data_IF_650466543914
#
_entry.id   IF_650466543914
#
_cell.length_a   1.000
_cell.length_b   1.000
_cell.length_c   1.000
_cell.angle_alpha   90.00
_cell.angle_beta   90.00
_cell.angle_gamma   90.00
#
_symmetry.space_group_name_H-M   'P 1'
#
loop_
_entity.id
_entity.type
_entity.pdbx_description
1 polymer ?
#
# COMPACT_ATOMS: atom_id res chain seq x y z
N UNK A 1 18.71 -11.02 8.85
CA UNK A 1 17.47 -10.54 8.21
C UNK A 1 16.37 -11.68 8.35
N UNK A 2 15.28 -11.75 9.20
CA UNK A 2 15.34 -13.68 9.28
C UNK A 2 14.58 -13.99 8.79
N UNK A 3 15.18 -15.64 8.89
CA UNK A 3 14.46 -16.86 7.57
C UNK A 3 13.14 -16.89 7.77
N UNK A 4 12.33 -16.39 8.90
CA UNK A 4 10.66 -16.55 9.17
C UNK A 4 10.10 -15.53 7.72
N UNK A 5 10.90 -14.90 7.62
CA UNK A 5 10.00 -13.69 6.38
C UNK A 5 9.89 -14.38 5.22
N UNK A 6 11.24 -14.58 4.61
CA UNK A 6 11.15 -15.29 3.63
C UNK A 6 10.38 -16.72 3.46
N UNK A 7 10.40 -17.38 4.42
CA UNK A 7 9.52 -18.71 4.73
C UNK A 7 8.52 -19.17 4.61
N UNK A 8 7.86 -17.43 4.64
CA UNK A 8 6.10 -17.30 4.43
C UNK A 8 5.78 -16.32 3.03
N UNK A 9 6.84 -15.53 2.49
CA UNK A 9 6.14 -14.69 1.49
C UNK A 9 6.53 -15.19 -0.02
N UNK A 10 7.80 -15.61 0.05
CA UNK A 10 8.12 -16.61 -0.58
C UNK A 10 9.54 -15.88 -2.18
N UNK A 11 8.96 -14.26 -1.53
CA UNK A 11 10.20 -13.44 -2.30
C UNK A 11 11.06 -12.53 -1.06
N UNK A 12 12.37 -12.51 -1.07
CA UNK A 12 13.19 -11.75 -0.53
C UNK A 12 12.78 -10.41 -0.72
N UNK A 13 12.42 -9.49 0.32
CA UNK A 13 12.42 -7.88 0.31
C UNK A 13 13.55 -7.20 -0.57
N UNK A 14 13.14 -6.77 -1.38
CA UNK A 14 14.15 -5.47 -2.35
C UNK A 14 14.95 -6.60 -3.41
N UNK A 15 14.56 -8.19 -4.04
CA UNK A 15 15.33 -9.00 -4.82
C UNK A 15 14.93 -8.23 -6.34
N UNK A 16 13.75 -7.32 -6.41
CA UNK A 16 13.25 -7.28 -7.72
C UNK A 16 13.69 -5.65 -8.18
N UNK A 17 13.71 -4.70 -8.31
CA UNK A 17 14.02 -3.38 -8.33
C UNK A 17 12.45 -3.28 -9.37
N UNK A 18 11.85 -2.01 -8.38
CA UNK A 18 10.49 -1.72 -8.83
C UNK A 18 10.56 -0.50 -8.69
N UNK A 19 9.11 0.16 -9.38
CA UNK A 19 8.82 1.79 -9.38
C UNK A 19 7.20 1.77 -8.95
N UNK A 20 7.33 2.07 -7.59
CA UNK A 20 6.22 2.51 -6.37
C UNK A 20 6.10 3.44 -6.41
N UNK A 21 4.64 3.31 -6.63
CA UNK A 21 4.00 4.97 -6.14
C UNK A 21 3.17 4.93 -5.17
N UNK A 22 3.48 5.21 -3.83
CA UNK A 22 2.61 5.32 -2.91
C UNK A 22 1.39 6.21 -2.79
N UNK A 23 0.17 6.29 -2.58
CA UNK A 23 -0.86 7.31 -2.84
C UNK A 23 -1.60 7.35 -0.93
N UNK A 24 -2.12 8.31 -0.74
CA UNK A 24 -2.57 8.30 0.40
C UNK A 24 -3.25 9.65 -0.12
N UNK A 25 -4.68 10.05 1.29
CA UNK A 25 -5.80 11.36 1.58
C UNK A 25 -5.37 11.85 2.22
N UNK A 26 -6.21 12.86 2.18
CA UNK A 26 -5.97 14.08 3.35
C UNK A 26 -6.93 13.70 4.99
N UNK A 27 -7.64 12.60 4.59
CA UNK A 27 -8.69 11.25 5.20
C UNK A 27 -7.23 10.65 5.98
N UNK A 28 -6.45 10.30 5.12
CA UNK A 28 -5.47 9.04 6.18
C UNK A 28 -4.82 9.39 7.39
N UNK A 29 -4.48 8.81 8.40
CA UNK A 29 -4.71 8.99 9.71
C UNK A 29 -2.69 9.63 9.65
N UNK A 30 -2.23 11.17 10.10
CA UNK A 30 -0.93 11.16 10.59
C UNK A 30 -0.06 9.89 11.04
N UNK A 31 0.05 9.08 11.56
CA UNK A 31 0.39 7.94 11.71
C UNK A 31 0.82 6.74 10.57
N UNK A 32 0.06 6.88 9.85
CA UNK A 32 -0.29 6.32 8.65
C UNK A 32 0.59 6.45 7.54
N UNK A 33 0.69 8.11 7.26
CA UNK A 33 1.61 9.12 6.37
C UNK A 33 2.69 9.10 7.03
N UNK A 34 3.04 9.08 8.00
CA UNK A 34 4.69 8.93 8.75
C UNK A 34 5.22 7.40 8.45
N UNK A 35 4.61 6.28 8.38
CA UNK A 35 4.40 5.05 8.43
C UNK A 35 4.88 4.71 6.67
N UNK A 36 4.05 4.97 5.88
CA UNK A 36 4.15 5.47 4.54
C UNK A 36 5.45 6.03 4.16
N UNK A 37 5.48 6.96 4.63
CA UNK A 37 6.93 7.76 4.00
C UNK A 37 8.42 7.42 4.77
N UNK A 38 8.37 6.62 6.08
CA UNK A 38 9.42 5.80 6.22
C UNK A 38 9.53 4.64 5.22
N UNK A 39 8.41 3.80 4.77
CA UNK A 39 8.43 2.84 4.33
C UNK A 39 9.27 3.25 3.01
N UNK A 40 9.12 4.26 1.74
CA UNK A 40 9.13 5.21 0.82
C UNK A 40 10.15 5.20 0.99
N UNK A 41 11.08 6.08 2.01
CA UNK A 41 12.62 6.37 2.16
C UNK A 41 13.28 4.73 2.18
N UNK A 42 13.09 3.98 2.71
CA UNK A 42 13.66 2.59 3.64
C UNK A 42 13.88 2.04 1.62
N UNK A 43 12.93 1.78 0.96
CA UNK A 43 12.67 1.57 -0.71
C UNK A 43 13.46 2.11 -1.49
N UNK A 44 13.36 3.64 -1.15
CA UNK A 44 14.35 4.56 -2.11
C UNK A 44 15.66 4.19 -1.70
N UNK A 45 16.42 4.21 -0.61
CA UNK A 45 17.34 3.48 0.05
C UNK A 45 17.90 2.14 -0.20
N UNK A 46 17.27 1.01 -1.00
CA UNK A 46 17.43 0.10 -1.53
C UNK A 46 17.69 -0.04 -2.81
N UNK A 47 17.65 1.09 -3.23
CA UNK A 47 17.71 1.24 -4.85
C UNK A 47 16.08 1.00 -5.89
N UNK A 48 15.06 1.48 -4.87
CA UNK A 48 13.54 1.18 -5.65
C UNK A 48 13.53 2.66 -6.38
N UNK A 49 12.78 2.51 -7.56
CA UNK A 49 12.47 3.99 -7.49
C UNK A 49 10.92 4.47 -6.97
N UNK A 50 11.06 5.28 -6.13
CA UNK A 50 9.74 5.48 -5.68
C UNK A 50 8.95 6.60 -5.43
N UNK A 51 8.05 7.04 -5.88
CA UNK A 51 6.88 8.15 -5.84
C UNK A 51 6.03 8.26 -5.03
N UNK A 52 5.74 9.62 -4.56
CA UNK A 52 4.38 9.49 -3.56
C UNK A 52 3.50 10.62 -4.18
N UNK A 53 2.12 10.02 -3.96
CA UNK A 53 1.08 11.47 -4.51
C UNK A 53 0.17 11.35 -2.84
N UNK A 54 -0.13 12.68 -2.73
CA UNK A 54 -0.35 12.93 -1.39
C UNK A 54 -0.72 14.41 -1.32
N UNK A 55 -1.74 14.59 -0.81
CA UNK A 55 -2.39 16.45 -0.37
C UNK A 55 -1.05 16.80 0.47
N UNK A 56 -1.23 18.12 -0.11
CA UNK A 56 0.22 19.00 0.93
C UNK A 56 1.70 18.31 1.23
N UNK A 57 2.02 17.61 -0.49
CA UNK A 57 3.19 17.89 -1.07
C UNK A 57 4.00 18.82 -0.66
N UNK A 58 4.61 18.91 0.58
CA UNK A 58 5.97 19.86 1.57
C UNK A 58 7.09 19.33 0.96
N UNK A 59 8.32 20.10 1.20
CA UNK A 59 9.69 20.18 0.73
C UNK A 59 10.40 18.61 0.35
N UNK A 60 10.79 18.53 -0.71
CA UNK A 60 11.04 17.13 -1.48
C UNK A 60 12.59 16.32 -0.11
N UNK A 61 11.98 15.34 0.11
CA UNK A 61 12.57 14.26 0.64
C UNK A 61 13.11 13.64 -0.30
N UNK A 62 13.87 12.50 0.05
CA UNK A 62 14.39 11.71 -1.26
C UNK A 62 13.49 10.89 -2.19
N UNK A 63 12.54 11.66 -2.43
CA UNK A 63 11.53 10.62 -2.91
C UNK A 63 10.43 11.93 -3.49
N UNK A 64 10.07 11.53 -4.63
CA UNK A 64 9.37 12.76 -5.63
C UNK A 64 8.09 12.37 -5.16
N UNK A 65 7.38 14.04 -4.17
CA UNK A 65 6.43 14.06 -4.24
C UNK A 65 5.21 14.97 -5.25
N UNK A 66 3.85 14.02 -5.22
CA UNK A 66 2.91 14.74 -6.32
C UNK A 66 1.79 15.46 -5.76
N UNK A 67 1.32 16.03 -5.73
CA UNK A 67 -0.06 16.64 -5.45
C UNK A 67 -1.07 15.75 -6.50
N UNK A 68 -2.10 15.34 -5.68
CA UNK A 68 -3.67 14.86 -6.66
C UNK A 68 -5.02 15.64 -5.80
N UNK A 69 -5.38 15.93 -6.53
CA UNK A 69 -7.04 16.64 -6.07
C UNK A 69 -8.11 15.15 -6.33
N UNK A 70 -7.62 14.11 -7.38
CA UNK A 70 -9.08 13.54 -7.44
C UNK A 70 -8.79 12.64 -8.75
N UNK A 71 -9.72 11.97 -8.81
CA UNK A 71 -9.45 10.37 -9.58
C UNK A 71 -8.74 10.87 -10.91
N UNK A 72 -9.15 12.12 -11.73
CA UNK A 72 -8.57 12.66 -13.00
C UNK A 72 -6.98 13.23 -12.77
N UNK A 73 -7.02 13.39 -11.64
CA UNK A 73 -4.99 14.08 -11.00
C UNK A 73 -4.51 12.85 -11.14
N UNK A 74 -4.83 11.54 -10.35
CA UNK A 74 -4.43 10.27 -9.92
C UNK A 74 -3.97 9.37 -11.37
N UNK A 75 -4.82 9.94 -12.25
CA UNK A 75 -5.00 8.76 -13.63
C UNK A 75 -3.82 9.29 -14.16
N UNK A 76 -3.72 11.11 -14.62
CA UNK A 76 -2.97 11.18 -15.50
C UNK A 76 -1.34 10.93 -14.33
N UNK A 77 -1.35 11.15 -13.20
CA UNK A 77 -0.02 11.16 -12.85
C UNK A 77 0.01 9.30 -12.85
N UNK A 78 -0.64 8.42 -12.74
CA UNK A 78 0.08 6.94 -13.18
C UNK A 78 -0.02 6.55 -14.48
N UNK A 79 0.13 7.86 -15.30
CA UNK A 79 -0.19 7.24 -16.63
C UNK A 79 1.26 7.85 -17.03
N UNK A 80 1.47 8.99 -16.88
CA UNK A 80 3.13 9.67 -16.81
C UNK A 80 4.28 9.20 -15.85
N UNK A 81 3.98 8.56 -14.84
CA UNK A 81 5.08 8.08 -14.03
C UNK A 81 5.47 6.47 -14.30
N UNK A 82 3.98 5.82 -15.20
CA UNK A 82 4.39 4.35 -15.04
C UNK A 82 4.56 3.60 -14.31
N UNK A 83 3.83 2.95 -12.79
CA UNK A 83 4.78 2.49 -11.74
C UNK A 83 4.47 1.39 -12.09
N UNK A 84 5.31 0.08 -11.64
CA UNK A 84 5.00 -1.41 -11.44
C UNK A 84 4.02 -1.85 -10.79
N UNK A 85 3.74 -1.04 -9.39
CA UNK A 85 3.20 -0.80 -8.30
C UNK A 85 2.34 0.05 -7.76
N UNK A 86 1.35 0.35 -7.31
CA UNK A 86 0.50 1.07 -6.31
C UNK A 86 0.21 0.61 -5.55
N UNK A 87 0.56 1.44 -4.06
CA UNK A 87 0.27 0.76 -2.82
C UNK A 87 -0.24 2.10 -1.99
N UNK A 88 -1.37 1.66 -1.59
CA UNK A 88 -2.88 2.72 -1.76
C UNK A 88 -2.94 2.70 0.03
N UNK A 89 -2.63 3.66 0.84
CA UNK A 89 -2.54 3.61 2.35
C UNK A 89 -3.81 4.71 2.70
N UNK A 90 -4.46 3.94 3.42
CA UNK A 90 -6.12 4.32 3.63
C UNK A 90 -7.42 3.89 2.52
N UNK A 91 -8.54 3.46 2.95
CA UNK A 91 -9.58 3.07 2.68
C UNK A 91 -10.25 3.97 1.43
N UNK A 92 -10.42 5.55 1.31
CA UNK A 92 -11.01 6.43 0.13
C UNK A 92 -9.85 6.36 -0.52
N UNK A 93 -7.94 6.70 -0.58
CA UNK A 93 -6.84 6.29 -1.44
C UNK A 93 -7.37 5.29 -2.20
N UNK A 94 -7.76 4.01 -1.55
CA UNK A 94 -7.97 2.87 -2.34
C UNK A 94 -8.89 2.67 -3.26
N UNK A 95 -10.15 3.29 -2.37
CA UNK A 95 -11.22 3.57 -3.56
C UNK A 95 -11.32 4.56 -4.63
N UNK A 96 -10.57 5.11 -4.80
CA UNK A 96 -10.12 6.23 -5.90
C UNK A 96 -8.89 5.72 -6.39
N UNK A 97 -8.18 4.92 -6.31
CA UNK A 97 -7.11 3.87 -6.85
C UNK A 97 -7.69 3.48 -8.30
N UNK A 98 -8.95 2.54 -6.84
CA UNK A 98 -9.49 1.69 -8.08
C UNK A 98 -10.50 1.84 -9.13
N UNK A 99 -10.78 3.28 -9.01
CA UNK A 99 -11.78 3.94 -9.71
C UNK A 99 -10.42 4.54 -11.18
N UNK A 100 -9.82 4.61 -11.05
CA UNK A 100 -8.97 5.64 -11.81
C UNK A 100 -7.89 4.19 -12.09
N UNK A 101 -7.99 3.28 -12.00
CA UNK A 101 -6.81 2.27 -12.38
C UNK A 101 -7.34 1.06 -12.67
N UNK A 102 -8.03 0.54 -13.47
CA UNK A 102 -7.82 -0.86 -14.19
C UNK A 102 -6.64 -1.76 -14.59
N UNK A 103 -7.12 -2.87 -15.07
CA UNK A 103 -6.37 -4.24 -15.23
C UNK A 103 -5.11 -4.11 -15.60
N UNK A 104 -4.20 -3.17 -15.02
CA UNK A 104 -2.73 -2.86 -15.56
C UNK A 104 -1.65 -2.80 -13.83
N UNK A 105 -2.18 -2.36 -12.74
CA UNK A 105 -1.49 -2.06 -11.51
C UNK A 105 -1.58 -3.32 -10.73
N UNK A 106 -0.35 -3.39 -10.08
CA UNK A 106 -0.55 -4.19 -8.54
C UNK A 106 -1.14 -3.45 -7.53
N UNK A 107 -1.98 -3.56 -7.04
CA UNK A 107 -2.55 -2.24 -6.23
C UNK A 107 -2.11 -3.62 -4.61
N UNK A 108 -1.55 -2.43 -4.24
CA UNK A 108 -1.64 -3.07 -2.24
C UNK A 108 -2.00 -2.52 -1.18
N UNK A 109 -3.30 -2.71 -0.65
CA UNK A 109 -4.13 -2.13 0.27
C UNK A 109 -3.56 -2.25 1.49
N UNK A 110 -3.23 -1.09 2.17
CA UNK A 110 -3.50 -0.91 3.50
C UNK A 110 -4.51 -0.57 4.43
N UNK A 111 -5.05 -1.56 5.08
CA UNK A 111 -6.39 -0.63 6.21
C UNK A 111 -6.02 -0.16 7.55
N UNK A 112 -6.25 0.90 7.46
CA UNK A 112 -5.97 1.43 8.23
C UNK A 112 -6.54 0.99 10.10
N UNK A 113 -5.44 0.54 11.24
CA UNK A 113 -6.36 -0.01 12.12
C UNK A 113 -6.90 1.36 13.20
N UNK A 114 -8.39 0.80 13.12
CA UNK A 114 -9.36 1.40 13.83
C UNK A 114 -10.42 1.05 14.69
N UNK A 115 -10.59 1.17 15.77
CA UNK A 115 -11.14 0.10 16.44
C UNK A 115 -12.73 0.86 16.68
N UNK A 116 -13.52 0.76 15.82
CA UNK A 116 -15.12 1.27 15.88
C UNK A 116 -14.89 1.73 14.21
N UNK A 117 -14.83 0.69 13.37
CA UNK A 117 -15.18 1.30 12.03
C UNK A 117 -16.45 1.50 11.76
N UNK A 118 -16.36 3.14 11.37
CA UNK A 118 -17.69 3.34 10.50
C UNK A 118 -18.29 2.67 9.83
N UNK A 119 -19.57 2.26 9.39
CA UNK A 119 -20.02 1.24 8.15
C UNK A 119 -19.75 1.63 6.98
N UNK A 120 -19.65 2.84 6.63
CA UNK A 120 -19.16 3.92 5.56
C UNK A 120 -17.97 3.41 4.86
N UNK A 121 -16.93 3.29 5.90
CA UNK A 121 -15.13 2.83 5.51
C UNK A 121 -14.84 1.88 6.16
N UNK A 122 -15.95 1.18 6.94
CA UNK A 122 -15.93 -0.54 6.40
C UNK A 122 -16.04 -1.44 5.24
N UNK A 123 -17.26 -0.44 4.48
CA UNK A 123 -17.78 -0.70 3.08
C UNK A 123 -16.33 -0.38 2.27
N UNK A 124 -15.92 0.64 2.08
CA UNK A 124 -14.96 1.33 1.41
C UNK A 124 -14.00 0.13 1.43
N UNK A 125 -13.41 0.04 2.51
CA UNK A 125 -12.56 -1.17 2.81
C UNK A 125 -12.58 -2.36 2.52
N UNK A 126 -13.87 -3.03 2.84
CA UNK A 126 -14.23 -4.34 2.05
C UNK A 126 -14.29 -3.91 0.38
N UNK A 127 -14.42 -3.45 -0.08
CA UNK A 127 -14.51 -2.78 -1.68
C UNK A 127 -13.13 -2.91 -2.21
N UNK A 128 -12.31 -2.36 -1.53
CA UNK A 128 -11.14 -1.47 -1.96
C UNK A 128 -10.20 -3.36 -1.15
N UNK A 129 -10.49 -4.24 -0.71
CA UNK A 129 -9.92 -5.54 -0.42
C UNK A 129 -9.96 -6.67 -1.46
N UNK A 130 -11.37 -6.24 -2.29
CA UNK A 130 -11.79 -7.52 -3.27
C UNK A 130 -10.93 -7.66 -4.77
N UNK A 131 -9.96 -6.45 -4.66
CA UNK A 131 -9.46 -5.91 -6.07
C UNK A 131 -7.93 -5.79 -5.91
N UNK A 132 -7.23 -5.68 -4.41
CA UNK A 132 -6.05 -5.50 -4.69
C UNK A 132 -5.20 -6.92 -4.79
N UNK A 133 -3.80 -7.23 -5.04
CA UNK A 133 -3.03 -8.43 -5.24
C UNK A 133 -2.63 -8.60 -4.08
N UNK A 134 -2.01 -7.56 -2.82
CA UNK A 134 -2.54 -7.80 -1.52
C UNK A 134 -2.87 -7.21 -0.29
N UNK A 135 -2.89 -7.39 0.39
CA UNK A 135 -3.62 -6.28 1.75
C UNK A 135 -2.38 -6.82 2.97
N UNK A 136 -2.43 -5.44 3.76
CA UNK A 136 -1.61 -5.64 4.83
C UNK A 136 -2.70 -4.93 5.86
N UNK A 137 -2.43 -5.54 6.90
CA UNK A 137 -3.20 -5.30 8.36
C UNK A 137 -3.00 -5.24 9.40
N UNK A 138 -2.97 -4.52 10.34
CA UNK A 138 -2.41 -3.96 11.37
C UNK A 138 -2.31 -5.69 12.42
N UNK A 139 -3.80 -5.69 12.55
CA UNK A 139 -3.68 -7.42 13.43
C UNK A 139 -4.64 -8.55 12.73
N UNK A 140 -4.58 -9.53 13.74
CA UNK A 140 -4.96 -10.95 13.60
C UNK A 140 -6.84 -10.21 13.25
N UNK A 141 -7.23 -9.91 14.65
CA UNK A 141 -8.83 -9.57 14.47
C UNK A 141 -9.15 -9.03 12.89
N UNK A 142 -8.23 -8.13 12.26
CA UNK A 142 -9.10 -7.10 11.19
C UNK A 142 -8.33 -8.47 10.08
N UNK A 143 -7.81 -9.31 9.85
CA UNK A 143 -7.82 -10.03 9.10
C UNK A 143 -9.00 -10.98 8.99
N UNK A 144 -9.30 -11.55 10.47
CA UNK A 144 -10.67 -12.32 10.63
C UNK A 144 -11.38 -11.63 9.79
N UNK A 145 -11.74 -10.43 10.10
CA UNK A 145 -12.98 -9.66 9.69
C UNK A 145 -13.27 -9.83 8.25
N UNK A 146 -11.57 -9.29 7.57
CA UNK A 146 -12.45 -9.40 5.86
C UNK A 146 -12.42 -11.39 5.17
N UNK A 147 -11.81 -11.95 5.98
CA UNK A 147 -11.73 -13.62 6.11
C UNK A 147 -13.49 -13.96 5.94
N UNK A 148 -13.89 -13.78 7.34
CA UNK A 148 -15.24 -13.73 7.55
C UNK A 148 -15.88 -13.30 6.53
N UNK A 149 -15.92 -12.26 5.55
CA UNK A 149 -16.24 -11.84 4.73
C UNK A 149 -16.13 -11.85 3.48
N UNK A 150 -15.28 -13.40 3.15
CA UNK A 150 -15.10 -13.52 1.79
C UNK A 150 -14.11 -12.85 1.17
N UNK A 151 -13.45 -12.45 1.60
CA UNK A 151 -11.78 -11.58 0.88
C UNK A 151 -10.82 -12.50 0.97
N UNK A 152 -10.33 -12.95 -0.56
CA UNK A 152 -9.58 -13.98 -0.37
C UNK A 152 -8.28 -13.14 -1.14
N UNK A 153 -8.00 -12.05 -1.08
CA UNK A 153 -6.52 -11.76 -1.58
C UNK A 153 -5.44 -12.15 -0.68
N UNK A 154 -4.39 -12.34 -0.20
CA UNK A 154 -3.62 -12.56 0.70
C UNK A 154 -3.52 -11.64 1.52
N UNK A 155 -3.35 -11.36 2.44
CA UNK A 155 -3.56 -10.84 3.84
C UNK A 155 -1.92 -11.11 4.90
N UNK A 156 -1.19 -9.81 5.33
CA UNK A 156 -0.06 -10.16 5.52
C UNK A 156 0.16 -8.69 6.67
N UNK A 157 0.08 -9.96 7.93
CA UNK A 157 -0.02 -9.07 8.86
C UNK A 157 1.07 -8.17 9.49
N UNK A 158 0.90 -6.95 9.75
CA UNK A 158 2.38 -5.99 10.18
C UNK A 158 2.08 -5.40 10.95
N UNK A 159 2.69 -5.18 12.46
CA UNK A 159 2.24 -4.32 13.45
C UNK A 159 2.98 -3.39 13.11
N UNK A 160 2.69 -2.32 13.98
CA UNK A 160 3.16 -0.73 13.24
C UNK A 160 4.10 -0.65 14.53
N UNK A 161 5.45 -0.49 14.11
CA UNK A 161 6.47 -0.07 15.24
C UNK A 161 7.41 -1.43 15.15
N UNK A 162 6.69 -2.85 14.52
CA UNK A 162 7.89 -3.99 14.92
C UNK A 162 8.97 -3.59 13.58
N UNK A 163 10.21 -4.21 14.50
CA UNK A 163 11.57 -4.04 13.88
C UNK A 163 11.16 -4.85 12.61
N UNK A 164 12.13 -4.77 11.48
CA UNK A 164 11.70 -5.58 10.28
C UNK A 164 10.73 -5.09 9.38
N UNK A 165 9.65 -3.85 9.77
CA UNK A 165 8.08 -3.53 9.14
C UNK A 165 8.53 -2.86 7.31
N UNK A 166 9.79 -2.36 7.45
CA UNK A 166 10.13 -1.47 6.03
C UNK A 166 10.27 -2.89 5.19
N UNK A 167 10.91 -4.10 5.33
CA UNK A 167 11.68 -4.92 4.86
C UNK A 167 10.13 -5.69 4.91
N UNK A 168 9.43 -6.26 5.55
CA UNK A 168 8.10 -6.79 5.52
C UNK A 168 7.23 -6.29 4.17
N UNK A 169 7.32 -5.05 4.32
CA UNK A 169 6.22 -4.16 3.10
C UNK A 169 7.01 -4.34 1.96
N UNK A 170 7.83 -4.65 1.16
CA UNK A 170 9.09 -4.56 0.44
C UNK A 170 8.72 -5.54 -0.22
N UNK A 171 8.81 -7.05 0.73
CA UNK A 171 8.07 -8.41 0.33
C UNK A 171 7.09 -8.73 -0.17
N UNK A 172 6.26 -7.75 0.85
CA UNK A 172 4.86 -8.11 0.06
C UNK A 172 4.78 -7.37 -0.71
N UNK A 173 5.16 -6.10 -1.40
CA UNK A 173 4.87 -5.53 -2.51
C UNK A 173 5.80 -5.93 -3.56
N UNK A 174 6.72 -6.85 -2.94
CA UNK A 174 7.85 -7.67 -4.48
C UNK A 174 6.93 -8.87 -5.10
N UNK A 175 6.31 -9.38 -3.92
CA UNK A 175 5.21 -11.00 -3.75
C UNK A 175 3.95 -10.09 -4.73
N UNK A 176 3.07 -9.33 -4.42
CA UNK A 176 2.18 -8.24 -5.08
C UNK A 176 2.32 -8.47 -6.75
N UNK A 177 3.66 -7.89 -6.62
CA UNK A 177 4.29 -8.14 -8.23
C UNK A 177 4.05 -9.18 -8.99
N UNK A 178 5.02 -9.95 -8.33
CA UNK A 178 5.46 -11.86 -8.93
C UNK A 178 4.43 -12.16 -9.16
N UNK A 179 3.67 -11.98 -8.32
CA UNK A 179 2.21 -12.96 -7.78
C UNK A 179 0.64 -12.07 -8.46
N UNK A 180 0.45 -11.11 -8.71
CA UNK A 180 -0.71 -10.17 -8.60
C UNK A 180 -1.28 -10.62 -9.79
N UNK A 181 -0.79 -10.60 -10.78
CA UNK A 181 -1.14 -10.81 -12.71
C UNK A 181 -2.44 -12.49 -12.80
#
# INVERSE_FOLDING_TARGET
MRDDVLGTIGVPPFAIPLHVLHVWDDETPQQARRQAARMALAQAGAGWRISVAAPDAGEPEPVERYDWADAEGLATLTEELDPDVVVTHGSASGVLTRRTLRDRHVIVCLSPARRGHELAETLAEFRTSRWCNAMVVPDARTSDWFRRRGIRVPLFLVEPGSSGASELWAAVTARAYAFGG
#
